data_IF_305069475853
#
_entry.id   IF_305069475853
#
_cell.length_a   1.000
_cell.length_b   1.000
_cell.length_c   1.000
_cell.angle_alpha   90.00
_cell.angle_beta   90.00
_cell.angle_gamma   90.00
#
_symmetry.space_group_name_H-M   'P 1'
#
loop_
_entity.id
_entity.type
_entity.pdbx_description
1 polymer ?
#
# COMPACT_ATOMS: atom_id res chain seq x y z
N UNK A 1 52.38 -10.08 15.11
CA UNK A 1 51.97 -10.31 13.76
C UNK A 1 51.31 -9.79 12.58
N UNK A 2 51.78 -9.44 11.94
CA UNK A 2 50.91 -8.07 10.96
C UNK A 2 49.98 -9.01 9.49
N UNK A 3 49.18 -8.44 9.56
CA UNK A 3 48.15 -9.05 8.63
C UNK A 3 48.44 -8.75 6.94
N UNK A 4 48.28 -9.65 6.33
CA UNK A 4 48.52 -9.29 5.11
C UNK A 4 47.50 -8.85 4.35
N UNK A 5 48.00 -7.99 3.37
CA UNK A 5 47.61 -7.20 2.32
C UNK A 5 45.82 -7.54 1.62
N UNK A 6 46.22 -8.88 1.56
CA UNK A 6 45.01 -9.67 1.01
C UNK A 6 43.44 -9.94 2.09
N UNK A 7 44.35 -10.15 3.17
CA UNK A 7 43.26 -9.92 4.24
C UNK A 7 42.58 -8.57 4.17
N UNK A 8 42.98 -7.42 4.17
CA UNK A 8 42.72 -6.15 4.37
C UNK A 8 41.79 -5.85 2.80
N UNK A 9 42.10 -6.47 1.78
CA UNK A 9 41.23 -6.35 0.46
C UNK A 9 39.70 -7.26 1.20
N UNK A 10 40.22 -8.42 1.99
CA UNK A 10 39.06 -9.20 1.73
C UNK A 10 38.14 -8.66 2.61
N UNK A 11 38.38 -7.88 3.66
CA UNK A 11 37.68 -7.25 4.51
C UNK A 11 37.25 -6.02 3.98
N UNK A 12 37.48 -5.02 3.07
CA UNK A 12 37.04 -3.95 2.30
C UNK A 12 35.90 -4.46 1.66
N UNK A 13 35.93 -5.34 1.01
CA UNK A 13 34.60 -6.35 -0.19
C UNK A 13 33.96 -6.45 0.87
N UNK A 14 34.12 -7.29 1.63
CA UNK A 14 33.03 -7.52 2.46
C UNK A 14 32.34 -6.54 3.54
N UNK A 15 32.54 -5.29 3.34
CA UNK A 15 32.57 -4.45 3.99
C UNK A 15 31.86 -3.66 2.73
N UNK A 16 31.52 -3.70 1.45
CA UNK A 16 30.98 -3.20 0.70
C UNK A 16 29.87 -3.95 0.59
N UNK A 17 29.90 -5.12 0.64
CA UNK A 17 28.69 -6.04 0.23
C UNK A 17 27.64 -5.84 1.49
N UNK A 18 28.08 -6.00 2.33
CA UNK A 18 27.40 -5.40 3.52
C UNK A 18 26.35 -3.87 3.16
N UNK A 19 27.64 -2.92 3.23
CA UNK A 19 26.58 -1.60 2.61
C UNK A 19 25.51 -1.76 1.32
N UNK A 20 25.85 -2.03 -0.04
CA UNK A 20 25.18 -2.20 -0.62
C UNK A 20 23.80 -3.30 -0.12
N UNK A 21 23.92 -4.37 0.41
CA UNK A 21 22.40 -5.29 1.08
C UNK A 21 22.25 -4.44 2.11
N UNK A 22 22.56 -3.82 3.12
CA UNK A 22 22.16 -2.46 3.91
C UNK A 22 21.00 -1.26 3.01
N UNK A 23 21.81 -1.09 2.43
CA UNK A 23 21.42 0.03 1.20
C UNK A 23 20.25 -0.47 0.50
N UNK A 24 20.04 -1.88 0.12
CA UNK A 24 19.23 -2.35 -0.73
C UNK A 24 17.86 -2.77 0.46
N UNK A 25 18.18 -2.61 1.45
CA UNK A 25 16.95 -2.84 2.43
C UNK A 25 16.43 -1.75 2.56
N UNK A 26 17.47 -0.81 3.21
CA UNK A 26 16.67 0.32 3.29
C UNK A 26 15.68 1.22 2.28
N UNK A 27 16.54 0.80 0.92
CA UNK A 27 15.75 1.41 -0.11
C UNK A 27 14.66 0.50 -0.51
N UNK A 28 14.20 -0.78 -0.50
CA UNK A 28 12.83 -1.69 -0.32
C UNK A 28 11.88 -0.86 0.68
N UNK A 29 12.51 -0.98 1.65
CA UNK A 29 11.41 -0.18 3.10
C UNK A 29 11.07 1.11 2.92
N UNK A 30 11.93 2.08 1.91
CA UNK A 30 11.63 3.36 1.54
C UNK A 30 10.68 3.57 0.44
N UNK A 31 10.81 2.16 -0.56
CA UNK A 31 9.53 2.03 -1.63
C UNK A 31 8.36 2.23 -1.13
N UNK A 32 8.35 1.01 -0.16
CA UNK A 32 7.09 0.79 0.43
C UNK A 32 6.41 1.51 0.89
N UNK A 33 7.40 3.15 1.73
CA UNK A 33 6.92 4.05 2.68
C UNK A 33 6.05 5.07 1.37
N UNK A 34 6.75 5.87 0.50
CA UNK A 34 6.51 6.42 -0.56
C UNK A 34 5.26 5.69 -1.91
N UNK A 35 5.28 4.85 -1.63
CA UNK A 35 4.28 4.30 -2.41
C UNK A 35 2.92 4.85 -1.32
N UNK A 36 2.78 4.97 -0.33
CA UNK A 36 1.94 5.23 0.90
C UNK A 36 1.64 6.52 0.67
N UNK A 37 2.46 7.43 0.28
CA UNK A 37 2.26 8.64 0.86
C UNK A 37 1.69 9.82 -0.42
N UNK A 38 1.51 9.15 -1.47
CA UNK A 38 0.70 9.61 -2.69
C UNK A 38 -0.38 10.08 -2.79
N UNK A 39 -1.27 9.66 -1.44
CA UNK A 39 -2.66 9.70 -1.51
C UNK A 39 -3.35 10.11 0.15
N UNK A 40 -2.72 11.74 -0.01
CA UNK A 40 -3.76 12.98 0.62
C UNK A 40 -3.63 14.02 0.05
N UNK A 41 -4.15 14.54 -0.83
CA UNK A 41 -4.47 15.69 -1.17
C UNK A 41 -5.72 16.23 -0.43
N UNK A 42 -5.52 15.78 0.55
CA UNK A 42 -6.69 17.10 1.40
C UNK A 42 -6.61 18.32 1.00
N UNK A 43 -7.32 19.03 -0.53
CA UNK A 43 -7.55 20.23 -0.59
C UNK A 43 -8.26 20.87 0.39
N UNK A 44 -7.86 21.46 1.57
CA UNK A 44 -8.21 22.67 1.78
C UNK A 44 -8.69 23.72 1.30
N UNK A 45 -9.34 24.07 0.87
CA UNK A 45 -9.67 25.02 0.34
C UNK A 45 -8.65 26.36 0.91
N UNK A 46 -8.41 26.79 -0.73
CA UNK A 46 -6.77 27.90 -0.01
C UNK A 46 -7.97 29.25 0.14
N UNK A 47 -7.99 29.37 1.14
CA UNK A 47 -8.69 31.29 1.23
C UNK A 47 -7.97 32.11 -0.05
N UNK A 48 -9.00 32.73 -0.75
CA UNK A 48 -8.62 33.32 -1.53
C UNK A 48 -7.69 34.25 -1.41
N UNK A 49 -6.42 34.33 -2.18
CA UNK A 49 -4.75 34.81 -1.79
C UNK A 49 -5.59 36.40 -2.22
N UNK A 50 -5.40 37.61 -1.15
CA UNK A 50 -5.11 38.63 -1.79
C UNK A 50 -4.05 39.30 -2.43
N UNK A 51 -4.04 39.74 -3.57
CA UNK A 51 -2.77 40.20 -4.28
C UNK A 51 -2.29 41.34 -3.61
N UNK A 52 -0.67 40.96 -3.82
CA UNK A 52 0.79 41.93 -3.88
C UNK A 52 1.29 40.82 -4.33
N UNK A 53 2.00 41.27 -5.09
CA UNK A 53 3.27 42.16 -5.84
C UNK A 53 4.09 41.95 -5.14
N UNK A 54 5.50 42.11 -6.18
CA UNK A 54 5.89 42.27 -7.18
C UNK A 54 7.21 41.21 -7.72
N UNK A 55 7.99 41.62 -8.69
CA UNK A 55 9.33 41.64 -9.25
C UNK A 55 9.88 40.60 -8.48
N UNK A 56 11.26 39.95 -9.45
CA UNK A 56 11.39 40.74 -10.86
C UNK A 56 12.58 39.06 -11.32
N UNK A 57 12.26 39.10 -12.53
CA UNK A 57 13.35 38.57 -14.08
C UNK A 57 13.92 37.09 -14.15
N UNK A 58 13.19 37.39 -15.60
CA UNK A 58 13.41 36.31 -16.69
C UNK A 58 15.02 36.48 -17.55
N UNK A 59 15.56 35.19 -17.93
CA UNK A 59 15.15 35.08 -18.71
C UNK A 59 15.67 33.62 -19.77
N UNK A 60 15.41 32.94 -20.33
CA UNK A 60 15.21 32.09 -21.76
C UNK A 60 15.92 30.91 -21.72
N UNK A 61 14.85 29.89 -22.20
CA UNK A 61 15.18 29.44 -23.45
C UNK A 61 13.74 28.56 -23.81
N UNK A 62 13.33 29.27 -25.03
CA UNK A 62 11.95 29.02 -25.42
C UNK A 62 12.26 27.73 -26.37
N UNK A 63 11.74 26.35 -26.06
CA UNK A 63 11.13 25.61 -27.18
C UNK A 63 9.59 25.61 -27.06
N UNK A 64 8.90 26.14 -28.62
CA UNK A 64 8.10 26.03 -28.79
C UNK A 64 7.70 25.16 -30.07
N UNK A 65 6.69 24.53 -30.30
CA UNK A 65 5.16 23.47 -29.68
C UNK A 65 4.97 22.29 -30.49
N UNK A 66 4.54 21.20 -30.22
CA UNK A 66 4.33 20.06 -31.01
C UNK A 66 3.41 18.83 -30.30
N UNK A 67 2.21 19.69 -30.90
CA UNK A 67 0.37 18.99 -30.45
C UNK A 67 0.21 17.43 -30.06
N UNK A 68 0.29 16.77 -28.75
CA UNK A 68 -0.15 15.30 -28.25
C UNK A 68 -1.82 16.22 -27.96
N UNK A 69 -2.35 14.94 -28.20
CA UNK A 69 -4.25 14.92 -28.42
C UNK A 69 -4.56 15.35 -27.01
N UNK A 70 -5.34 16.01 -27.35
CA UNK A 70 -6.52 15.89 -26.17
C UNK A 70 -7.16 14.72 -25.52
N UNK A 71 -6.60 13.76 -24.76
CA UNK A 71 -7.27 12.71 -23.27
C UNK A 71 -8.30 13.74 -23.13
N UNK A 72 -9.53 13.96 -22.88
CA UNK A 72 -10.70 14.25 -22.69
C UNK A 72 -10.59 13.79 -21.26
N UNK A 73 -10.14 14.98 -20.75
CA UNK A 73 -10.55 15.12 -19.09
C UNK A 73 -12.07 15.32 -19.06
N UNK A 74 -12.63 13.53 -18.60
CA UNK A 74 -13.75 13.12 -17.94
C UNK A 74 -13.63 13.53 -16.46
N UNK A 75 -14.13 14.73 -16.36
CA UNK A 75 -14.77 15.19 -14.83
C UNK A 75 -15.99 14.04 -14.65
N UNK A 76 -15.41 13.64 -14.31
CA UNK A 76 -16.26 12.72 -13.27
C UNK A 76 -16.26 13.13 -12.07
N UNK A 77 -17.57 13.88 -11.69
CA UNK A 77 -18.21 14.33 -10.10
C UNK A 77 -17.53 12.66 -9.05
N UNK A 78 -17.03 13.09 -8.56
CA UNK A 78 -17.07 12.24 -7.02
C UNK A 78 -17.75 11.51 -6.66
N UNK A 79 -18.48 10.32 -7.24
CA UNK A 79 -19.37 9.40 -6.94
C UNK A 79 -18.75 9.19 -5.29
N UNK A 80 -20.01 9.28 -4.77
CA UNK A 80 -19.90 9.36 -2.83
C UNK A 80 -19.93 7.60 -2.76
N UNK A 81 -18.58 6.72 -3.13
CA UNK A 81 -18.47 5.49 -2.93
C UNK A 81 -18.64 5.56 -1.09
N UNK A 82 -19.61 4.52 -1.47
CA UNK A 82 -20.18 3.89 0.13
C UNK A 82 -19.37 2.71 0.55
N UNK A 83 -19.27 3.13 1.91
CA UNK A 83 -18.06 1.80 2.63
C UNK A 83 -19.47 0.51 2.64
N UNK A 84 -18.58 -0.94 2.32
CA UNK A 84 -19.29 -1.98 1.97
C UNK A 84 -18.77 -2.63 3.25
N UNK A 85 -19.66 -3.53 3.68
CA UNK A 85 -19.54 -4.09 5.02
C UNK A 85 -18.91 -5.60 4.86
N UNK A 86 -17.57 -5.66 4.49
CA UNK A 86 -16.63 -6.85 4.24
C UNK A 86 -16.55 -8.09 5.37
N UNK A 87 -17.14 -9.00 5.23
CA UNK A 87 -16.64 -9.99 5.93
C UNK A 87 -15.24 -10.76 6.05
N UNK A 88 -14.57 -11.34 6.92
CA UNK A 88 -13.75 -11.86 7.28
C UNK A 88 -13.68 -13.27 7.87
N UNK A 89 -13.23 -14.41 6.94
CA UNK A 89 -13.42 -15.02 7.93
C UNK A 89 -12.29 -16.39 7.69
N UNK A 90 -12.13 -16.84 9.30
CA UNK A 90 -10.70 -17.66 9.26
C UNK A 90 -11.03 -19.20 9.76
N UNK A 91 -10.87 -20.23 9.63
CA UNK A 91 -11.47 -21.62 9.80
C UNK A 91 -10.24 -22.02 10.42
N UNK A 92 -10.56 -22.28 12.10
CA UNK A 92 -9.85 -23.47 12.78
C UNK A 92 -10.22 -23.38 14.33
N UNK A 93 -10.09 -24.32 14.68
CA UNK A 93 -10.42 -24.68 16.26
C UNK A 93 -9.55 -24.49 16.88
N UNK A 94 -8.45 -24.99 16.37
CA UNK A 94 -7.24 -25.15 17.21
C UNK A 94 -6.46 -23.59 17.64
N UNK A 95 -6.52 -22.64 16.80
CA UNK A 95 -5.87 -21.59 17.23
C UNK A 95 -6.70 -21.02 18.58
N UNK A 96 -6.00 -20.32 19.03
CA UNK A 96 -5.80 -19.55 20.22
C UNK A 96 -5.89 -17.88 20.02
N UNK A 97 -5.87 -17.28 19.18
CA UNK A 97 -5.84 -15.97 18.66
C UNK A 97 -5.40 -16.00 17.65
N UNK A 98 -6.34 -14.99 16.92
CA UNK A 98 -6.78 -14.98 15.38
C UNK A 98 -6.55 -12.92 15.19
N UNK A 99 -6.33 -12.26 14.33
CA UNK A 99 -6.04 -11.20 13.93
C UNK A 99 -5.99 -10.91 12.60
N UNK A 100 -6.52 -9.91 12.43
CA UNK A 100 -7.05 -9.26 10.68
C UNK A 100 -6.03 -7.95 10.57
N UNK A 101 -5.17 -7.78 9.79
CA UNK A 101 -4.16 -7.15 9.37
C UNK A 101 -4.19 -7.08 7.92
N UNK A 102 -4.45 -5.43 6.80
CA UNK A 102 -4.42 -5.47 5.61
C UNK A 102 -4.27 -3.72 4.96
N UNK A 103 -4.34 -3.57 4.23
CA UNK A 103 -4.13 -2.29 3.48
C UNK A 103 -5.29 -1.19 4.00
N UNK A 104 -6.45 -1.36 4.09
CA UNK A 104 -7.76 -1.35 5.19
C UNK A 104 -7.52 -0.78 6.37
N UNK A 105 -6.59 -1.75 6.96
CA UNK A 105 -6.40 -0.89 8.59
C UNK A 105 -4.96 0.03 8.60
N UNK A 106 -4.61 -0.25 7.65
CA UNK A 106 -3.00 0.52 7.55
C UNK A 106 -2.28 -0.44 8.11
N UNK A 107 -2.21 -1.84 8.17
CA UNK A 107 -1.59 -3.04 8.93
C UNK A 107 -1.73 -3.18 10.02
N UNK A 108 -2.44 -2.33 10.94
CA UNK A 108 -3.08 -2.80 12.56
C UNK A 108 -3.99 -4.07 12.33
N UNK A 109 -3.35 -4.94 13.65
CA UNK A 109 -4.03 -5.52 13.94
C UNK A 109 -5.60 -5.79 14.59
N UNK A 110 -6.25 -6.13 14.01
CA UNK A 110 -7.80 -5.96 14.21
C UNK A 110 -8.48 -7.89 15.11
N UNK A 111 -8.02 -8.08 16.26
CA UNK A 111 -8.75 -8.98 17.22
C UNK A 111 -9.85 -9.50 15.97
N UNK A 112 -10.19 -10.64 16.07
CA UNK A 112 -11.63 -11.75 15.33
C UNK A 112 -11.92 -12.12 16.35
N UNK A 113 -13.50 -12.50 16.28
CA UNK A 113 -14.30 -12.88 16.96
C UNK A 113 -14.45 -14.41 16.90
N UNK A 114 -13.90 -15.51 17.73
CA UNK A 114 -14.41 -16.43 17.61
C UNK A 114 -15.56 -17.57 17.61
N UNK A 115 -16.44 -18.28 16.65
CA UNK A 115 -17.94 -18.30 17.33
C UNK A 115 -17.70 -20.05 16.12
N UNK A 116 -17.66 -20.72 16.86
CA UNK A 116 -18.12 -22.45 16.09
C UNK A 116 -17.09 -23.03 15.36
N UNK A 117 -15.51 -22.36 16.12
CA UNK A 117 -14.31 -22.36 15.30
C UNK A 117 -14.22 -21.97 14.30
N UNK A 118 -15.29 -21.02 13.45
CA UNK A 118 -14.59 -20.02 12.62
C UNK A 118 -14.41 -18.65 13.00
N UNK A 119 -12.98 -17.79 13.19
CA UNK A 119 -12.92 -16.28 13.23
C UNK A 119 -13.44 -15.40 12.88
N UNK A 120 -14.23 -14.57 12.97
CA UNK A 120 -14.90 -13.83 11.94
C UNK A 120 -14.61 -11.99 12.27
N UNK A 121 -14.52 -11.75 11.15
CA UNK A 121 -14.13 -9.67 11.54
C UNK A 121 -15.12 -9.05 10.16
N UNK A 122 -15.64 -7.83 10.79
CA UNK A 122 -16.55 -7.07 9.82
C UNK A 122 -16.32 -5.99 9.67
N UNK A 123 -15.65 -5.28 8.62
CA UNK A 123 -14.73 -4.34 8.23
C UNK A 123 -15.50 -3.44 7.41
N UNK A 124 -15.77 -2.00 7.74
CA UNK A 124 -16.44 -1.30 6.64
C UNK A 124 -15.20 -1.08 5.58
N UNK A 125 -15.23 -1.15 4.31
CA UNK A 125 -13.74 -0.69 3.28
C UNK A 125 -14.41 -0.69 2.20
N UNK A 126 -14.39 0.76 1.34
CA UNK A 126 -14.84 1.12 -0.07
C UNK A 126 -14.36 -0.02 -0.98
N UNK A 127 -15.35 0.27 -2.10
CA UNK A 127 -14.79 -0.74 -3.43
C UNK A 127 -13.44 -0.52 -3.48
N UNK A 128 -12.78 -1.27 -3.99
CA UNK A 128 -11.63 -2.27 -4.42
C UNK A 128 -11.00 -3.33 -4.29
N UNK A 129 -9.34 -3.20 -4.62
CA UNK A 129 -8.67 -4.48 -4.06
C UNK A 129 -7.55 -4.09 -3.22
N UNK A 130 -7.76 -4.84 -2.33
CA UNK A 130 -6.97 -4.90 -0.76
C UNK A 130 -6.17 -5.78 -0.53
N UNK A 131 -4.87 -5.60 -0.10
CA UNK A 131 -4.21 -7.21 1.00
C UNK A 131 -4.02 -7.31 1.57
N UNK A 132 -4.10 -8.34 2.47
CA UNK A 132 -4.48 -8.67 3.54
C UNK A 132 -3.74 -9.93 4.22
N UNK A 133 -3.38 -10.24 5.04
CA UNK A 133 -3.19 -11.82 5.70
C UNK A 133 -3.33 -11.93 7.41
N UNK A 134 -3.96 -12.79 7.83
CA UNK A 134 -4.24 -13.70 9.02
C UNK A 134 -2.66 -13.58 10.06
N UNK A 135 -3.09 -13.27 11.42
CA UNK A 135 -1.82 -13.29 12.58
C UNK A 135 -2.69 -14.32 13.39
N UNK A 136 -2.06 -15.54 12.87
CA UNK A 136 -2.36 -16.97 14.06
C UNK A 136 -1.75 -17.41 14.88
N UNK A 137 -1.82 -17.10 16.15
CA UNK A 137 -1.12 -17.41 17.36
C UNK A 137 0.17 -16.84 17.50
N UNK A 138 0.23 -15.31 16.69
CA UNK A 138 1.06 -14.39 16.20
C UNK A 138 2.39 -15.23 15.21
N UNK A 139 1.45 -15.97 14.12
CA UNK A 139 2.11 -15.88 13.16
C UNK A 139 1.31 -15.60 11.58
N UNK A 140 2.12 -14.82 10.65
CA UNK A 140 1.49 -14.18 9.84
C UNK A 140 1.01 -15.58 8.86
N UNK A 141 -0.90 -15.88 8.34
CA UNK A 141 -1.06 -16.90 7.90
C UNK A 141 -2.14 -16.40 7.05
N UNK A 142 -1.96 -16.98 5.19
CA UNK A 142 -2.57 -16.51 4.59
C UNK A 142 -4.05 -16.74 4.41
N UNK A 143 -5.04 -16.32 3.66
CA UNK A 143 -6.38 -16.87 3.65
C UNK A 143 -6.26 -18.12 2.04
N UNK A 144 -6.47 -19.72 2.77
CA UNK A 144 -6.17 -20.68 2.13
C UNK A 144 -7.19 -20.40 0.65
N UNK A 145 -8.51 -19.70 0.90
CA UNK A 145 -9.81 -19.38 0.14
C UNK A 145 -9.67 -18.20 -0.46
N UNK A 146 -8.15 -17.34 -0.72
CA UNK A 146 -8.23 -16.52 -1.37
C UNK A 146 -7.32 -16.45 -2.42
N UNK A 147 -6.64 -15.37 -3.62
CA UNK A 147 -6.15 -15.67 -4.67
C UNK A 147 -4.64 -14.80 -4.14
N UNK A 148 -3.74 -14.86 -4.08
CA UNK A 148 -2.26 -14.55 -3.58
C UNK A 148 -1.29 -13.59 -4.48
N UNK A 149 -0.82 -12.86 -4.32
CA UNK A 149 0.48 -11.98 -4.70
C UNK A 149 1.09 -12.98 -4.99
N UNK A 150 2.16 -12.58 -5.88
CA UNK A 150 3.46 -13.49 -6.36
C UNK A 150 4.36 -13.03 -4.54
N UNK A 151 4.05 -12.08 -4.31
CA UNK A 151 4.96 -11.38 -2.53
C UNK A 151 4.32 -12.11 -1.63
N UNK A 152 3.11 -13.21 -1.84
CA UNK A 152 2.30 -13.99 -0.62
C UNK A 152 1.62 -13.00 -0.06
N UNK A 153 0.51 -11.96 -0.32
CA UNK A 153 -0.14 -11.44 0.49
C UNK A 153 -1.58 -11.66 -0.14
N UNK A 154 -2.54 -12.05 0.70
CA UNK A 154 -4.21 -12.69 -0.01
C UNK A 154 -4.94 -11.81 -0.22
N UNK A 155 -5.59 -11.17 -1.59
CA UNK A 155 -6.43 -10.34 -2.19
C UNK A 155 -7.50 -10.49 -1.75
N UNK A 156 -8.37 -9.20 -1.51
CA UNK A 156 -9.82 -9.31 -1.34
C UNK A 156 -10.29 -8.19 -2.13
N UNK A 157 -11.03 -8.63 -3.01
CA UNK A 157 -12.01 -7.96 -4.32
C UNK A 157 -13.16 -7.23 -3.10
N UNK A 158 -13.77 -5.75 -3.18
CA UNK A 158 -14.87 -5.14 -2.43
C UNK A 158 -15.34 -4.52 -3.53
N UNK A 159 -16.32 -5.28 -3.95
CA UNK A 159 -17.51 -4.53 -5.19
C UNK A 159 -18.36 -3.58 -4.54
N UNK A 160 -18.97 -2.97 -5.45
CA UNK A 160 -19.93 -1.90 -5.15
C UNK A 160 -21.18 -2.60 -4.33
N UNK A 161 -22.18 -2.60 -3.50
CA UNK A 161 -23.14 -3.62 -3.35
C UNK A 161 -24.22 -2.43 -4.58
N UNK A 162 -24.53 -3.45 -5.20
CA UNK A 162 -25.60 -2.39 -5.85
C UNK A 162 -25.71 -2.49 -7.79
N UNK A 163 -24.21 -3.23 -8.04
CA UNK A 163 -23.91 -4.06 -9.34
C UNK A 163 -25.18 -5.15 -9.48
N UNK A 164 -26.05 -5.47 -10.63
CA UNK A 164 -26.44 -6.85 -10.67
C UNK A 164 -24.74 -7.56 -11.33
N UNK A 165 -24.99 -8.65 -10.47
CA UNK A 165 -24.09 -9.88 -11.33
C UNK A 165 -25.02 -10.30 -12.80
N UNK A 166 -24.33 -9.52 -14.15
CA UNK A 166 -24.80 -9.88 -15.21
C UNK A 166 -24.58 -11.07 -15.67
N UNK A 167 -24.66 -12.13 -15.28
CA UNK A 167 -24.91 -13.59 -15.97
C UNK A 167 -24.70 -13.62 -17.35
N UNK A 168 -23.86 -14.01 -18.08
CA UNK A 168 -23.61 -15.20 -19.10
C UNK A 168 -22.88 -16.04 -19.38
#
# INVERSE_FOLDING_TARGET
MTKSKSFWAAVAVLSLVAAGVSGYSIYNRLVVYFANDTLEIRSRPVPPLQDSEETDEEPATEVKPEPQPAVKESKQEPQKQKAVKTAFEYKSVAAKSVSLSGSFTKWKETKMAKREGVWRAGVYILPGNYLYHFIVDGKKTLDPGKAKTPSGESIVAVEEEGKPVNGK
#
